data_IF_144077132399
#
_entry.id   IF_144077132399
#
_cell.length_a   1.000
_cell.length_b   1.000
_cell.length_c   1.000
_cell.angle_alpha   90.00
_cell.angle_beta   90.00
_cell.angle_gamma   90.00
#
_symmetry.space_group_name_H-M   'P 1'
#
loop_
_entity.id
_entity.type
_entity.pdbx_description
1 polymer ?
#
# COMPACT_ATOMS: atom_id res chain seq x y z
N UNK A 1 -7.68 1.17 12.50
CA UNK A 1 -9.15 2.09 12.92
C UNK A 1 -8.86 3.47 12.21
N UNK A 2 -8.14 4.44 12.42
CA UNK A 2 -7.72 5.92 12.62
C UNK A 2 -7.30 6.29 11.20
N UNK A 3 -6.39 5.43 10.33
CA UNK A 3 -6.40 5.73 8.75
C UNK A 3 -7.83 5.57 7.74
N UNK A 4 -8.06 4.82 8.66
CA UNK A 4 -9.99 4.72 7.72
C UNK A 4 -10.97 6.04 7.92
N UNK A 5 -10.73 6.25 9.42
CA UNK A 5 -11.88 7.67 9.84
C UNK A 5 -11.25 8.63 9.36
N UNK A 6 -9.55 8.96 9.30
CA UNK A 6 -9.21 10.04 8.50
C UNK A 6 -9.29 9.91 7.12
N UNK A 7 -9.38 8.91 6.33
CA UNK A 7 -10.41 8.64 5.11
C UNK A 7 -11.53 8.81 5.05
N UNK A 8 -12.34 9.20 5.89
CA UNK A 8 -13.80 9.65 5.58
C UNK A 8 -14.65 8.39 5.56
N UNK A 9 -14.28 7.34 6.19
CA UNK A 9 -14.73 6.04 6.31
C UNK A 9 -15.76 6.05 7.27
N UNK A 10 -17.43 6.25 6.69
CA UNK A 10 -18.59 5.59 8.23
C UNK A 10 -18.51 4.44 8.22
N UNK A 11 -18.03 3.44 7.51
CA UNK A 11 -18.32 2.24 7.99
C UNK A 11 -17.48 1.42 7.59
N UNK A 12 -16.80 0.47 8.52
CA UNK A 12 -15.08 -0.51 7.78
C UNK A 12 -15.55 -1.67 8.81
N UNK A 13 -15.65 -2.82 7.80
CA UNK A 13 -15.34 -3.92 8.53
C UNK A 13 -13.56 -4.68 8.94
N UNK A 14 -13.13 -5.54 9.43
CA UNK A 14 -11.96 -5.89 9.06
C UNK A 14 -12.73 -7.78 8.43
N UNK A 15 -12.20 -7.48 7.34
CA UNK A 15 -11.93 -9.08 6.57
C UNK A 15 -10.55 -10.16 7.53
N UNK A 16 -11.25 -11.15 7.55
CA UNK A 16 -10.45 -11.93 7.95
C UNK A 16 -8.79 -11.82 6.68
N UNK A 17 -7.31 -11.59 7.59
CA UNK A 17 -6.46 -11.34 6.94
C UNK A 17 -5.24 -11.43 7.27
N UNK A 18 -4.56 -12.35 7.06
CA UNK A 18 -3.19 -12.64 7.47
C UNK A 18 -2.44 -11.28 6.96
N UNK A 19 -1.66 -10.69 8.24
CA UNK A 19 -1.62 -9.33 8.03
C UNK A 19 -0.64 -8.80 7.53
N UNK A 20 0.31 -9.73 6.71
CA UNK A 20 1.15 -9.47 5.20
C UNK A 20 0.42 -8.89 4.24
N UNK A 21 -0.63 -9.26 4.35
CA UNK A 21 -1.63 -8.73 2.76
C UNK A 21 -2.53 -7.50 3.14
N UNK A 22 -2.17 -6.99 4.05
CA UNK A 22 -2.87 -5.85 5.00
C UNK A 22 -1.93 -4.20 4.90
N UNK A 23 -1.85 -4.28 3.61
CA UNK A 23 -0.86 -2.66 3.45
C UNK A 23 -1.61 -1.89 2.24
N UNK A 24 -1.17 -0.54 2.80
CA UNK A 24 -1.62 0.17 1.39
C UNK A 24 0.49 0.81 0.83
N UNK A 25 0.35 0.93 0.09
CA UNK A 25 1.64 1.44 -0.47
C UNK A 25 1.45 2.75 -1.65
N UNK A 26 2.27 3.64 -1.52
CA UNK A 26 2.49 4.28 -2.73
C UNK A 26 3.63 4.30 -2.98
N UNK A 27 3.54 4.46 -4.49
CA UNK A 27 4.86 4.73 -4.86
C UNK A 27 4.94 5.78 -5.67
N UNK A 28 5.79 6.64 -5.94
CA UNK A 28 6.47 8.24 -6.48
C UNK A 28 7.73 7.91 -7.21
N UNK A 29 7.96 9.26 -7.78
CA UNK A 29 9.64 9.15 -8.09
C UNK A 29 10.72 9.83 -7.30
N UNK A 30 11.18 9.38 -6.94
CA UNK A 30 12.52 10.25 -5.73
C UNK A 30 13.35 11.06 -6.87
N UNK A 31 14.24 11.29 -5.86
CA UNK A 31 15.01 12.30 -6.88
C UNK A 31 16.52 12.06 -7.82
N UNK A 32 16.39 10.99 -7.84
CA UNK A 32 17.40 9.90 -8.48
C UNK A 32 17.02 9.26 -9.57
N UNK A 33 15.14 9.26 -9.78
CA UNK A 33 14.38 8.88 -10.57
C UNK A 33 13.94 7.37 -10.58
N UNK A 34 14.34 6.79 -8.80
CA UNK A 34 14.13 5.31 -8.91
C UNK A 34 12.86 5.69 -8.33
N UNK A 35 11.86 4.71 -7.74
CA UNK A 35 10.15 5.03 -7.07
C UNK A 35 10.53 4.74 -5.56
N UNK A 36 10.44 5.55 -5.16
CA UNK A 36 10.30 5.36 -3.27
C UNK A 36 8.43 5.29 -3.48
N UNK A 37 8.92 3.77 -2.23
CA UNK A 37 7.67 2.81 -1.85
C UNK A 37 7.34 3.48 -0.25
N UNK A 38 6.03 4.27 -0.12
CA UNK A 38 5.68 4.71 1.40
C UNK A 38 4.55 3.57 1.72
N UNK A 39 4.73 3.19 3.21
CA UNK A 39 3.35 2.53 3.86
C UNK A 39 2.89 3.76 3.82
N UNK A 40 0.79 3.03 4.33
CA UNK A 40 0.11 4.66 4.92
C UNK A 40 0.64 4.94 6.39
N UNK A 41 0.51 3.45 6.78
CA UNK A 41 1.12 3.37 8.57
C UNK A 41 2.50 3.25 8.63
N UNK A 42 2.87 3.57 9.13
CA UNK A 42 4.54 2.88 9.66
C UNK A 42 4.38 1.57 10.33
N UNK A 43 3.66 1.36 10.96
CA UNK A 43 3.54 -0.25 11.54
C UNK A 43 2.82 -1.20 10.62
N UNK A 44 2.12 -0.90 9.36
CA UNK A 44 1.99 -2.15 8.51
C UNK A 44 2.80 -2.89 8.47
N UNK A 45 2.57 -4.32 8.11
CA UNK A 45 3.47 -5.84 7.95
C UNK A 45 4.31 -5.74 6.34
N UNK A 46 5.43 -6.55 6.14
CA UNK A 46 5.63 -6.82 4.67
C UNK A 46 6.26 -5.86 4.09
N UNK A 47 6.75 -6.25 3.06
CA UNK A 47 7.87 -5.25 1.73
C UNK A 47 7.41 -4.52 0.89
N UNK A 48 7.59 -3.06 1.67
CA UNK A 48 7.14 -2.49 0.19
C UNK A 48 7.86 -2.46 -1.07
N UNK A 49 8.97 -3.62 -1.54
CA UNK A 49 9.02 -3.49 -2.71
C UNK A 49 8.90 -4.58 -3.36
N UNK A 50 7.59 -5.26 -2.61
CA UNK A 50 7.53 -6.54 -3.83
C UNK A 50 6.99 -6.54 -4.76
N UNK A 51 6.05 -5.44 -5.19
CA UNK A 51 5.40 -5.60 -6.70
C UNK A 51 6.13 -4.42 -7.50
N UNK A 52 7.71 -4.00 -6.82
CA UNK A 52 8.55 -3.28 -7.59
C UNK A 52 9.38 -4.43 -8.47
N UNK A 53 9.25 -5.64 -8.21
CA UNK A 53 10.49 -7.27 -9.01
C UNK A 53 9.23 -7.64 -9.39
N UNK A 54 9.40 -9.30 -9.98
CA UNK A 54 8.94 -10.07 -10.47
C UNK A 54 8.33 -10.78 -9.09
N UNK A 55 6.96 -10.87 -9.15
CA UNK A 55 6.36 -12.13 -8.14
C UNK A 55 5.90 -12.88 -8.31
N UNK A 56 5.50 -14.24 -7.47
CA UNK A 56 4.68 -15.21 -8.22
C UNK A 56 3.56 -15.02 -8.06
N UNK A 57 2.66 -13.84 -7.43
CA UNK A 57 1.35 -13.47 -7.35
C UNK A 57 0.69 -12.62 -8.28
N UNK A 58 -0.56 -12.61 -8.85
CA UNK A 58 -0.71 -11.25 -9.16
C UNK A 58 -1.40 -10.24 -8.91
N UNK A 59 -0.94 -9.28 -9.62
CA UNK A 59 -1.57 -7.89 -8.80
C UNK A 59 -1.93 -6.88 -9.47
N UNK A 60 -2.78 -6.05 -9.20
CA UNK A 60 -3.28 -4.81 -10.12
C UNK A 60 -2.47 -3.50 -9.17
N UNK A 61 -2.73 -2.60 -10.04
CA UNK A 61 -2.25 -1.20 -9.69
C UNK A 61 -3.22 0.47 -10.07
N UNK A 62 -3.15 0.96 -9.23
CA UNK A 62 -4.16 2.67 -9.96
C UNK A 62 -2.94 3.24 -9.83
N UNK A 63 -2.84 4.05 -10.99
CA UNK A 63 -2.22 5.37 -11.31
C UNK A 63 -3.65 6.43 -10.92
N UNK A 64 -2.62 7.73 -10.53
CA UNK A 64 -3.25 9.00 -10.75
C UNK A 64 -3.24 9.40 -11.84
N UNK A 65 -4.64 9.69 -12.69
CA UNK A 65 -3.89 11.33 -13.84
C UNK A 65 -3.64 12.29 -13.45
N UNK A 66 -2.75 12.79 -14.18
CA UNK A 66 -2.31 14.20 -13.93
C UNK A 66 -3.67 15.17 -14.69
#
# INVERSE_FOLDING_TARGET
ANALASGGASRAMQLDINSWWVRFVTYAPGASGHLVAQKLLADMVGDTRQFLAPDTRDFFYLTARA
#
